data_IF_302877685347
#
_entry.id   IF_302877685347
#
_cell.length_a   1.000
_cell.length_b   1.000
_cell.length_c   1.000
_cell.angle_alpha   90.00
_cell.angle_beta   90.00
_cell.angle_gamma   90.00
#
_symmetry.space_group_name_H-M   'P 1'
#
loop_
_entity.id
_entity.type
_entity.pdbx_description
1 polymer ?
#
# COMPACT_ATOMS: atom_id res chain seq x y z
N UNK A 1 -28.47 2.95 -2.47
CA UNK A 1 -28.61 1.84 -2.23
C UNK A 1 -27.35 1.57 -1.60
N UNK A 2 -26.89 0.94 -0.57
CA UNK A 2 -25.29 0.44 -0.06
C UNK A 2 -25.28 -0.81 -0.69
N UNK A 3 -24.32 -1.41 -1.43
CA UNK A 3 -24.28 -2.72 -1.09
C UNK A 3 -24.29 -3.64 0.24
N UNK A 4 -24.77 -4.83 0.09
CA UNK A 4 -24.75 -5.73 1.46
C UNK A 4 -23.69 -6.24 1.72
N UNK A 5 -23.05 -6.11 0.68
CA UNK A 5 -21.36 -6.73 0.95
C UNK A 5 -20.29 -6.17 0.05
N UNK A 6 -18.79 -6.63 0.19
CA UNK A 6 -17.99 -6.74 -1.02
C UNK A 6 -17.63 -5.13 -1.29
N UNK A 7 -17.86 -4.33 0.37
CA UNK A 7 -17.74 -2.41 0.38
C UNK A 7 -16.45 -2.48 1.28
N UNK A 8 -15.51 -1.29 1.18
CA UNK A 8 -14.85 -0.44 2.01
C UNK A 8 -14.92 0.60 2.02
N UNK A 9 -14.56 0.76 3.58
CA UNK A 9 -14.66 2.33 4.16
C UNK A 9 -13.70 3.00 4.05
N UNK A 10 -14.08 3.98 3.75
CA UNK A 10 -13.05 5.39 3.80
C UNK A 10 -12.99 6.24 3.95
N UNK A 11 -11.96 6.89 4.95
CA UNK A 11 -12.25 8.32 5.44
C UNK A 11 -12.11 9.26 4.51
N UNK A 12 -12.94 10.56 4.68
CA UNK A 12 -13.26 11.70 3.59
C UNK A 12 -11.84 12.37 3.87
N UNK A 13 -11.14 12.03 4.61
CA UNK A 13 -9.81 12.80 4.59
C UNK A 13 -8.70 12.17 3.26
N UNK A 14 -8.96 10.67 3.47
CA UNK A 14 -8.53 9.83 2.61
C UNK A 14 -8.80 10.51 1.03
N UNK A 15 -9.67 10.37 0.56
CA UNK A 15 -10.69 10.38 -0.63
C UNK A 15 -10.55 11.80 -0.92
N UNK A 16 -10.56 12.79 -0.24
CA UNK A 16 -10.52 14.64 -0.26
C UNK A 16 -9.55 15.21 -0.50
N UNK A 17 -8.04 14.18 -0.19
CA UNK A 17 -6.94 14.35 0.47
C UNK A 17 -6.24 15.54 -0.82
N UNK A 18 -6.08 16.78 -0.16
CA UNK A 18 -5.46 18.08 -1.17
C UNK A 18 -4.36 17.86 -2.30
N UNK A 19 -3.35 16.98 -1.57
CA UNK A 19 -1.91 16.16 -2.00
C UNK A 19 -1.79 15.08 -2.86
N UNK A 20 -3.11 14.23 -2.67
CA UNK A 20 -3.22 13.02 -3.42
C UNK A 20 -3.54 13.30 -4.88
N UNK A 21 -3.18 12.78 -6.00
CA UNK A 21 -3.96 12.86 -7.39
C UNK A 21 -4.72 11.73 -6.95
N UNK A 22 -5.59 11.56 -8.34
CA UNK A 22 -7.17 10.74 -8.70
C UNK A 22 -6.23 9.40 -8.54
N UNK A 23 -4.90 9.12 -9.35
CA UNK A 23 -4.50 8.00 -9.40
C UNK A 23 -3.71 7.26 -8.23
N UNK A 24 -3.48 8.17 -7.25
CA UNK A 24 -2.80 7.81 -5.66
C UNK A 24 -4.33 7.59 -5.11
N UNK A 25 -5.33 8.41 -4.91
CA UNK A 25 -6.55 7.79 -3.99
C UNK A 25 -6.91 6.43 -4.62
N UNK A 26 -7.05 6.57 -6.21
CA UNK A 26 -7.59 5.09 -6.48
C UNK A 26 -6.60 3.91 -6.40
N UNK A 27 -5.31 4.04 -6.81
CA UNK A 27 -4.38 2.64 -5.78
C UNK A 27 -4.33 2.77 -4.85
N UNK A 28 -4.64 3.68 -3.72
CA UNK A 28 -4.42 3.63 -2.10
C UNK A 28 -5.51 2.72 -1.72
N UNK A 29 -7.20 3.14 -2.22
CA UNK A 29 -8.30 2.55 -2.50
C UNK A 29 -8.72 0.88 -2.79
N UNK A 30 -7.67 0.76 -3.64
CA UNK A 30 -7.75 -0.71 -4.63
C UNK A 30 -6.87 -1.73 -3.55
N UNK A 31 -5.88 -1.08 -3.23
CA UNK A 31 -4.92 -2.08 -2.31
C UNK A 31 -5.49 -2.11 -0.88
N UNK A 32 -6.36 -0.94 -0.29
CA UNK A 32 -6.84 -1.58 0.68
C UNK A 32 -8.41 -2.37 0.64
N UNK A 33 -8.30 -2.38 -0.31
CA UNK A 33 -10.18 -3.14 -0.77
C UNK A 33 -9.53 -4.48 -0.78
N UNK A 34 -8.22 -5.08 -0.91
CA UNK A 34 -7.80 -6.42 -1.01
C UNK A 34 -8.26 -6.95 0.53
N UNK A 35 -9.02 -8.58 -0.43
CA UNK A 35 -8.91 -9.79 0.89
C UNK A 35 -7.44 -9.26 2.02
N UNK A 36 -8.08 -9.77 3.48
CA UNK A 36 -7.00 -10.17 4.15
C UNK A 36 -5.75 -10.98 3.57
N UNK A 37 -4.60 -11.40 3.89
CA UNK A 37 -3.55 -12.07 2.86
C UNK A 37 -3.17 -12.01 1.46
N UNK A 38 -4.09 -11.02 0.81
CA UNK A 38 -3.55 -10.44 -0.64
C UNK A 38 -1.85 -10.25 -0.67
N UNK A 39 -0.94 -10.73 -1.38
CA UNK A 39 0.18 -10.64 -1.58
C UNK A 39 0.60 -9.70 -2.72
N UNK A 40 -0.74 -8.75 -3.42
CA UNK A 40 -0.46 -7.52 -4.64
C UNK A 40 0.27 -6.81 -4.14
N UNK A 41 1.24 -6.52 -4.99
CA UNK A 41 2.57 -5.31 -5.20
C UNK A 41 1.60 -3.58 -5.67
N UNK A 42 1.65 -2.50 -5.42
CA UNK A 42 1.34 -1.82 -6.03
C UNK A 42 1.48 -1.73 -7.31
N UNK A 43 2.67 -2.43 -7.91
CA UNK A 43 2.93 -2.01 -9.35
C UNK A 43 1.50 -3.08 -10.32
N UNK A 44 1.82 -3.84 -9.45
CA UNK A 44 0.43 -5.25 -10.21
C UNK A 44 -1.18 -4.42 -9.88
N UNK A 45 -1.21 -3.87 -8.27
CA UNK A 45 -2.46 -3.23 -8.54
C UNK A 45 -2.22 -1.93 -9.43
N UNK A 46 -1.43 -1.11 -9.60
CA UNK A 46 -1.66 0.22 -10.61
C UNK A 46 -2.11 -0.58 -11.69
N UNK A 47 -1.60 -1.82 -12.58
CA UNK A 47 -2.03 -2.61 -13.73
C UNK A 47 -2.91 -2.63 -13.99
N UNK A 48 -3.99 -3.29 -12.63
CA UNK A 48 -5.14 -3.74 -12.46
C UNK A 48 -5.85 -2.60 -12.57
N UNK A 49 -5.56 -1.27 -12.06
CA UNK A 49 -6.06 -0.26 -11.79
C UNK A 49 -6.37 0.75 -13.23
N UNK A 50 -5.67 0.15 -13.94
CA UNK A 50 -5.07 0.74 -15.70
C UNK A 50 -4.30 1.89 -15.55
N UNK A 51 -3.64 2.21 -14.48
CA UNK A 51 -2.51 3.23 -14.02
C UNK A 51 -1.03 3.25 -14.66
N UNK A 52 -1.27 4.62 -15.39
CA UNK A 52 0.19 4.23 -16.41
C UNK A 52 1.69 4.06 -15.48
N UNK A 53 2.66 3.87 -16.05
CA UNK A 53 3.93 3.75 -15.45
C UNK A 53 4.27 5.09 -14.82
N UNK A 54 4.28 6.34 -15.64
CA UNK A 54 4.55 8.01 -14.63
C UNK A 54 3.36 8.16 -14.01
N UNK A 55 2.32 8.14 -14.16
CA UNK A 55 1.11 8.01 -13.28
C UNK A 55 1.28 7.10 -11.69
N UNK A 56 1.47 6.18 -11.86
CA UNK A 56 1.88 4.76 -10.93
C UNK A 56 3.23 5.50 -10.00
N UNK A 57 4.02 6.02 -10.81
CA UNK A 57 5.60 6.63 -10.11
C UNK A 57 5.02 7.87 -9.06
N UNK A 58 4.41 8.82 -9.75
CA UNK A 58 4.13 9.64 -8.81
C UNK A 58 3.26 9.39 -7.97
N UNK A 59 2.05 8.83 -7.92
CA UNK A 59 1.08 8.25 -6.97
C UNK A 59 1.72 7.71 -6.19
N UNK A 60 2.65 6.36 -6.19
CA UNK A 60 3.37 6.11 -5.45
C UNK A 60 4.05 6.92 -4.28
N UNK A 61 4.89 8.00 -4.76
CA UNK A 61 5.75 9.19 -4.37
C UNK A 61 4.76 9.81 -3.16
N UNK A 62 3.38 10.30 -4.02
CA UNK A 62 2.18 11.39 -3.02
C UNK A 62 2.01 10.51 -2.08
N UNK A 63 1.95 8.91 -2.60
CA UNK A 63 1.48 8.20 -0.68
C UNK A 63 2.47 7.74 0.07
N UNK A 64 3.42 8.10 -0.06
CA UNK A 64 4.96 7.86 0.14
C UNK A 64 4.65 9.39 1.57
N UNK A 65 4.73 10.35 0.33
CA UNK A 65 5.24 12.03 1.00
C UNK A 65 3.97 11.98 2.30
N UNK A 66 2.48 11.51 2.29
CA UNK A 66 1.73 11.88 3.26
C UNK A 66 1.54 10.60 4.11
N UNK A 67 2.37 9.71 3.93
CA UNK A 67 2.71 8.45 4.73
C UNK A 67 1.03 7.77 5.04
N UNK A 68 0.80 7.33 3.85
CA UNK A 68 -0.12 5.85 3.05
C UNK A 68 0.37 5.02 3.13
N UNK A 69 1.70 5.27 2.61
CA UNK A 69 3.04 4.16 2.07
C UNK A 69 4.06 3.95 2.70
N UNK A 70 4.60 3.09 3.21
CA UNK A 70 5.40 2.90 4.00
C UNK A 70 6.83 1.82 3.61
N UNK A 71 7.87 2.05 3.48
CA UNK A 71 8.34 0.97 2.74
C UNK A 71 10.34 0.24 3.63
N UNK A 72 10.23 -0.55 3.99
CA UNK A 72 11.81 -1.02 4.03
C UNK A 72 12.14 -2.27 3.08
N UNK A 73 13.73 -2.29 3.57
CA UNK A 73 14.12 -3.12 3.05
C UNK A 73 14.82 -3.95 4.51
N UNK A 74 14.72 -5.05 3.78
CA UNK A 74 14.88 -6.22 5.30
C UNK A 74 15.69 -7.64 4.43
N UNK A 75 16.99 -7.91 5.26
CA UNK A 75 17.60 -9.11 4.41
C UNK A 75 16.99 -10.29 5.50
N UNK A 76 16.13 -11.53 4.67
CA UNK A 76 15.57 -12.37 4.81
C UNK A 76 16.55 -13.57 5.24
N UNK A 77 15.99 -14.88 5.31
CA UNK A 77 16.47 -15.99 5.15
C UNK A 77 16.83 -16.08 4.13
N UNK A 78 18.84 -16.49 4.00
CA UNK A 78 19.86 -16.70 2.95
C UNK A 78 20.22 -15.45 1.97
N UNK A 79 20.14 -14.50 2.97
CA UNK A 79 20.95 -13.15 2.77
C UNK A 79 19.92 -12.86 1.31
N UNK A 80 18.51 -13.15 0.87
CA UNK A 80 18.02 -12.40 0.24
C UNK A 80 17.55 -10.88 0.73
N UNK A 81 17.44 -9.76 -0.22
CA UNK A 81 16.94 -8.63 0.34
C UNK A 81 15.39 -8.85 -0.35
N UNK A 82 14.24 -8.28 0.58
CA UNK A 82 13.21 -8.13 0.54
C UNK A 82 12.57 -7.06 0.62
N UNK A 83 11.21 -6.23 0.10
CA UNK A 83 11.17 -4.74 0.21
C UNK A 83 9.80 -5.11 0.90
N UNK A 84 9.93 -4.70 2.54
CA UNK A 84 8.06 -4.86 3.30
C UNK A 84 7.74 -3.54 2.57
N UNK A 85 6.34 -3.55 2.47
CA UNK A 85 5.67 -2.78 2.40
C UNK A 85 4.40 -2.20 3.41
N UNK A 86 4.34 -1.36 3.84
CA UNK A 86 3.07 -1.19 5.26
C UNK A 86 2.34 0.05 3.82
N UNK A 87 0.83 -0.32 3.56
CA UNK A 87 -0.08 0.22 3.20
C UNK A 87 -1.03 0.68 4.42
N UNK A 88 -1.74 1.41 4.59
CA UNK A 88 -2.58 2.38 5.72
C UNK A 88 -3.90 3.19 5.28
N UNK A 89 -4.84 3.09 5.72
CA UNK A 89 -5.88 3.60 5.70
C UNK A 89 -6.11 5.23 6.33
N UNK A 90 -4.79 5.84 7.05
CA UNK A 90 -4.49 6.72 7.86
C UNK A 90 -3.43 6.86 7.77
N UNK A 91 -2.86 8.50 7.54
CA UNK A 91 -1.06 9.04 7.65
C UNK A 91 -0.78 8.25 8.75
N UNK A 92 0.29 8.04 8.50
CA UNK A 92 1.58 7.13 9.48
C UNK A 92 2.70 8.19 9.27
N UNK A 93 2.96 8.44 10.74
CA UNK A 93 4.82 9.06 10.27
C UNK A 93 6.01 7.81 10.21
N UNK A 94 7.04 8.34 10.35
CA UNK A 94 7.82 7.49 9.90
C UNK A 94 8.09 6.35 11.10
N UNK A 95 8.12 6.61 12.51
CA UNK A 95 8.53 6.07 13.45
C UNK A 95 7.31 5.30 13.71
N UNK A 96 5.90 5.19 13.30
CA UNK A 96 4.85 4.67 13.69
C UNK A 96 5.05 3.24 12.53
N UNK A 97 5.51 3.77 11.43
CA UNK A 97 5.67 2.90 10.53
C UNK A 97 6.20 1.99 10.96
N UNK A 98 7.57 2.12 10.99
CA UNK A 98 9.05 1.59 11.43
C UNK A 98 8.22 0.79 12.43
N UNK A 99 7.89 0.81 13.38
CA UNK A 99 6.96 0.08 14.84
C UNK A 99 6.25 -1.10 14.27
N UNK A 100 5.23 -0.31 13.23
CA UNK A 100 4.43 -1.99 12.46
C UNK A 100 5.18 -2.96 11.83
N UNK A 101 5.97 -2.48 10.58
CA UNK A 101 6.77 -2.84 9.94
C UNK A 101 7.73 -3.87 10.58
N UNK A 102 8.42 -3.50 11.49
CA UNK A 102 9.04 -3.93 12.67
C UNK A 102 8.20 -5.41 13.20
N UNK A 103 7.15 -5.39 13.48
CA UNK A 103 6.79 -6.81 13.78
C UNK A 103 6.16 -7.61 12.22
N UNK A 104 5.95 -7.04 11.41
CA UNK A 104 5.55 -7.54 10.20
C UNK A 104 6.53 -9.11 9.84
N UNK A 105 6.12 -10.16 9.27
CA UNK A 105 7.17 -11.61 9.42
C UNK A 105 8.15 -10.90 8.20
N UNK A 106 9.41 -10.87 8.79
CA UNK A 106 10.32 -10.89 7.29
C UNK A 106 10.26 -12.41 6.40
N UNK A 107 9.97 -12.06 4.91
CA UNK A 107 9.42 -13.19 4.36
C UNK A 107 10.16 -14.51 4.02
N UNK A 108 9.95 -15.74 5.00
CA UNK A 108 9.96 -16.59 4.79
C UNK A 108 9.85 -17.13 3.21
N UNK A 109 10.38 -17.24 2.17
CA UNK A 109 10.67 -17.61 0.92
C UNK A 109 9.54 -19.23 1.21
N UNK A 110 8.36 -19.14 0.14
CA UNK A 110 8.11 -20.37 0.30
C UNK A 110 8.83 -21.40 -0.61
N UNK A 111 8.65 -22.57 -0.32
CA UNK A 111 9.79 -23.34 -0.94
C UNK A 111 8.80 -24.39 -1.94
N UNK A 112 8.09 -23.37 -2.65
CA UNK A 112 7.58 -23.51 -4.11
C UNK A 112 8.59 -24.74 -5.23
#
# INVERSE_FOLDING_TARGET
IAPPRGFSQFSHDLIRHPRLSSDAVRLLTWQLSLPDGARESLSRTAERARIGACAFTRAKRQLKEEGFVHERRVQGPGGHWVTQQLVSNVPLNAAEAAKILARMPGHTPSAD
#
